data_IF_232410661846
#
_entry.id   IF_232410661846
#
_cell.length_a   1.000
_cell.length_b   1.000
_cell.length_c   1.000
_cell.angle_alpha   90.00
_cell.angle_beta   90.00
_cell.angle_gamma   90.00
#
_symmetry.space_group_name_H-M   'P 1'
#
loop_
_entity.id
_entity.type
_entity.pdbx_description
1 polymer ?
#
# COMPACT_ATOMS: atom_id res chain seq x y z
N UNK A 1 -55.33 -24.65 12.87
CA UNK A 1 -56.73 -24.26 11.75
C UNK A 1 -56.52 -22.88 11.76
N UNK A 2 -55.56 -21.81 10.74
CA UNK A 2 -56.02 -20.30 10.62
C UNK A 2 -57.16 -20.70 9.88
N UNK A 3 -57.59 -19.64 9.19
CA UNK A 3 -56.94 -18.81 7.85
C UNK A 3 -57.16 -17.24 7.86
N UNK A 4 -56.35 -17.04 7.36
CA UNK A 4 -55.98 -15.91 6.39
C UNK A 4 -57.18 -14.53 5.96
N UNK A 5 -55.79 -13.47 6.01
CA UNK A 5 -55.61 -12.36 5.13
C UNK A 5 -57.19 -12.26 4.12
N UNK A 6 -57.62 -10.94 3.94
CA UNK A 6 -56.72 -9.24 3.18
C UNK A 6 -57.90 -8.07 3.46
N UNK A 7 -57.62 -7.12 3.56
CA UNK A 7 -58.18 -5.85 2.75
C UNK A 7 -57.72 -5.04 3.12
N UNK A 8 -56.39 -4.43 2.20
CA UNK A 8 -56.13 -2.70 2.43
C UNK A 8 -56.96 -2.08 1.76
N UNK A 9 -56.89 -0.91 1.38
CA UNK A 9 -57.87 0.21 0.98
C UNK A 9 -59.06 0.57 1.49
N UNK A 10 -58.74 1.57 2.41
CA UNK A 10 -59.70 2.50 2.26
C UNK A 10 -59.53 4.42 2.32
N UNK A 11 -59.50 4.98 1.23
CA UNK A 11 -59.19 6.36 0.76
C UNK A 11 -58.98 7.40 1.43
N UNK A 12 -58.21 8.17 1.55
CA UNK A 12 -58.12 9.82 1.80
C UNK A 12 -58.23 9.91 0.94
N UNK A 13 -58.86 11.50 0.54
CA UNK A 13 -58.76 12.38 -0.88
C UNK A 13 -57.46 13.26 -0.87
N UNK A 14 -58.10 14.05 -1.86
CA UNK A 14 -56.25 14.41 -2.65
C UNK A 14 -56.07 15.99 -1.89
N UNK A 15 -54.37 16.01 -1.41
CA UNK A 15 -54.20 17.71 -1.41
C UNK A 15 -53.21 17.94 -3.26
N UNK A 16 -53.80 19.69 -3.06
CA UNK A 16 -53.04 19.71 -3.76
C UNK A 16 -51.64 20.53 -4.14
N UNK A 17 -51.64 20.27 -5.69
CA UNK A 17 -49.88 21.60 -5.40
C UNK A 17 -50.34 22.89 -5.56
N UNK A 18 -48.94 23.21 -4.23
CA UNK A 18 -48.58 24.85 -4.25
C UNK A 18 -47.22 25.23 -4.20
N UNK A 19 -46.22 25.29 -5.76
CA UNK A 19 -45.26 25.44 -5.52
C UNK A 19 -44.83 27.14 -5.25
N UNK A 20 -43.70 27.61 -4.21
CA UNK A 20 -43.55 28.86 -3.97
C UNK A 20 -42.70 29.69 -4.90
N UNK A 21 -42.86 30.88 -5.56
CA UNK A 21 -42.14 30.81 -6.61
C UNK A 21 -40.72 31.90 -5.65
N UNK A 22 -39.55 31.92 -6.99
CA UNK A 22 -38.09 32.17 -6.31
C UNK A 22 -38.51 33.68 -6.19
N UNK A 23 -37.98 34.27 -5.24
CA UNK A 23 -37.66 35.99 -5.24
C UNK A 23 -36.13 36.22 -5.94
N UNK A 24 -36.26 36.73 -6.67
CA UNK A 24 -34.63 37.48 -7.57
C UNK A 24 -33.89 38.32 -6.48
N UNK A 25 -32.90 38.77 -5.93
CA UNK A 25 -32.20 39.36 -5.99
C UNK A 25 -31.65 40.17 -6.45
N UNK A 26 -31.41 41.67 -6.05
CA UNK A 26 -31.03 42.92 -6.67
C UNK A 26 -29.29 42.61 -6.76
N UNK A 27 -29.30 43.68 -8.14
CA UNK A 27 -27.35 43.62 -8.66
C UNK A 27 -26.87 44.42 -7.30
N UNK A 28 -25.79 43.85 -7.19
CA UNK A 28 -24.46 45.08 -6.92
C UNK A 28 -24.35 46.08 -7.17
N UNK A 29 -23.86 47.40 -7.09
CA UNK A 29 -23.14 48.21 -7.80
C UNK A 29 -21.65 48.53 -8.18
N UNK A 30 -21.18 49.20 -8.81
CA UNK A 30 -20.00 48.89 -10.14
C UNK A 30 -18.62 49.51 -9.01
N UNK A 31 -17.83 49.06 -8.51
CA UNK A 31 -16.57 49.78 -8.15
C UNK A 31 -15.57 50.15 -9.02
N UNK A 32 -15.57 51.89 -8.41
CA UNK A 32 -14.14 52.45 -9.35
C UNK A 32 -13.18 51.83 -8.69
N UNK A 33 -11.97 52.37 -10.23
CA UNK A 33 -10.61 51.73 -9.60
C UNK A 33 -10.13 52.71 -9.38
N UNK A 34 -9.66 52.73 -7.72
CA UNK A 34 -8.58 53.83 -7.31
C UNK A 34 -7.16 53.22 -7.62
N UNK A 35 -6.15 54.26 -7.94
CA UNK A 35 -4.85 53.64 -8.38
C UNK A 35 -3.95 54.41 -6.61
N UNK A 36 -3.34 53.83 -6.32
CA UNK A 36 -2.10 53.85 -5.26
C UNK A 36 -0.80 53.67 -5.50
N UNK A 37 -0.15 53.87 -6.38
CA UNK A 37 1.33 53.88 -6.30
C UNK A 37 1.87 53.93 -4.63
N UNK A 38 2.81 52.85 -4.27
CA UNK A 38 4.16 53.54 -3.73
C UNK A 38 5.00 52.02 -3.01
N UNK A 39 5.98 52.14 -3.62
CA UNK A 39 7.47 51.94 -3.21
C UNK A 39 8.25 50.37 -3.39
N UNK A 40 8.55 50.10 -3.86
CA UNK A 40 9.93 48.88 -3.64
C UNK A 40 10.80 49.40 -2.97
N UNK A 41 11.10 48.65 -1.62
CA UNK A 41 12.56 48.42 -1.00
C UNK A 41 12.67 46.98 -1.50
N UNK A 42 14.09 47.23 -1.83
CA UNK A 42 15.36 46.78 -2.34
C UNK A 42 15.86 45.79 -0.59
N UNK A 43 15.63 44.49 -0.09
CA UNK A 43 16.53 43.73 0.58
C UNK A 43 17.26 43.01 0.30
N UNK A 44 18.36 43.08 -0.64
CA UNK A 44 19.43 41.85 -0.70
C UNK A 44 20.18 41.83 0.63
N UNK A 45 20.74 40.80 0.37
CA UNK A 45 21.53 40.27 1.62
C UNK A 45 20.41 39.72 2.92
N UNK A 46 20.52 38.16 2.97
CA UNK A 46 21.42 37.14 3.40
C UNK A 46 20.44 36.55 4.06
N UNK A 47 20.93 35.15 2.42
CA UNK A 47 21.24 33.92 1.94
C UNK A 47 22.35 33.09 2.57
N UNK A 48 22.72 32.56 3.29
CA UNK A 48 23.58 31.47 3.88
C UNK A 48 23.39 30.20 3.43
N UNK A 49 24.19 29.98 2.80
CA UNK A 49 24.42 28.50 1.84
C UNK A 49 24.01 27.69 2.54
N UNK A 50 22.62 27.06 2.87
CA UNK A 50 22.32 25.98 2.85
C UNK A 50 22.87 25.00 2.12
N UNK A 51 23.88 24.07 1.56
CA UNK A 51 24.14 22.72 0.72
C UNK A 51 22.66 22.17 1.06
N UNK A 52 21.74 22.04 0.48
CA UNK A 52 20.39 20.65 0.16
C UNK A 52 21.19 19.92 -1.20
N UNK A 53 21.42 18.63 -0.29
CA UNK A 53 22.49 17.68 -1.44
C UNK A 53 21.15 17.19 -2.01
N UNK A 54 21.35 18.03 -3.15
CA UNK A 54 20.17 16.85 -4.35
C UNK A 54 19.98 15.20 -4.05
N UNK A 55 19.39 15.00 -3.37
CA UNK A 55 18.77 13.74 -3.83
C UNK A 55 18.31 13.79 -5.23
N UNK A 56 19.28 12.91 -5.77
CA UNK A 56 18.70 12.52 -7.06
C UNK A 56 17.50 12.56 -7.63
N UNK A 57 17.25 13.53 -8.11
CA UNK A 57 16.04 13.83 -9.02
C UNK A 57 16.07 12.83 -10.04
N UNK A 58 15.69 11.22 -9.53
CA UNK A 58 15.70 10.35 -10.57
C UNK A 58 14.55 10.72 -12.17
N UNK A 59 14.59 10.66 -12.92
CA UNK A 59 14.05 10.80 -13.99
C UNK A 59 12.63 10.03 -13.71
N UNK A 60 11.68 10.68 -13.72
CA UNK A 60 10.33 10.10 -13.49
C UNK A 60 9.40 10.07 -14.85
N UNK A 61 10.31 9.69 -15.99
CA UNK A 61 9.64 9.75 -17.03
C UNK A 61 9.17 8.34 -17.72
N UNK A 62 9.36 7.70 -16.72
CA UNK A 62 8.15 6.35 -16.94
C UNK A 62 6.63 6.34 -15.82
N UNK A 63 6.84 6.99 -14.75
CA UNK A 63 5.92 7.12 -13.90
C UNK A 63 5.90 5.95 -13.10
N UNK A 64 7.21 5.38 -12.69
CA UNK A 64 7.47 4.46 -11.73
C UNK A 64 8.74 4.19 -11.16
N UNK A 65 8.59 3.32 -10.22
CA UNK A 65 10.07 3.41 -9.22
C UNK A 65 11.31 2.51 -10.41
N UNK A 66 10.94 1.71 -10.73
CA UNK A 66 11.96 0.54 -11.41
C UNK A 66 12.65 1.61 -12.32
N UNK A 67 13.83 1.59 -12.73
CA UNK A 67 14.74 2.50 -13.51
C UNK A 67 16.58 2.00 -13.86
N UNK A 68 16.59 2.28 -14.88
CA UNK A 68 18.41 1.57 -15.07
C UNK A 68 19.02 2.25 -13.66
N UNK A 69 20.08 1.23 -13.41
CA UNK A 69 21.12 1.24 -12.31
C UNK A 69 22.30 1.11 -12.75
N UNK A 70 23.09 1.54 -12.01
CA UNK A 70 24.63 0.50 -12.28
C UNK A 70 24.52 -0.80 -11.08
N UNK A 71 24.38 -1.49 -12.12
CA UNK A 71 25.12 -3.18 -11.94
C UNK A 71 26.20 -3.86 -11.37
N UNK A 72 27.30 -2.66 -11.09
CA UNK A 72 28.23 -2.54 -11.05
C UNK A 72 29.38 -4.31 -10.99
N UNK A 73 29.33 -4.12 -12.47
CA UNK A 73 30.15 -4.95 -13.21
C UNK A 73 31.32 -6.05 -12.69
N UNK A 74 32.18 -5.17 -11.37
CA UNK A 74 33.69 -5.25 -11.10
C UNK A 74 33.21 -5.86 -9.79
N UNK A 75 31.94 -6.11 -9.13
CA UNK A 75 31.20 -6.72 -8.07
C UNK A 75 31.42 -7.85 -8.06
N UNK A 76 30.64 -8.75 -9.46
CA UNK A 76 30.78 -9.80 -9.73
C UNK A 76 29.79 -10.54 -8.84
N UNK A 77 28.22 -10.08 -8.23
CA UNK A 77 27.61 -10.10 -7.76
C UNK A 77 26.71 -11.74 -8.16
N UNK A 78 26.67 -11.74 -9.75
CA UNK A 78 26.21 -13.00 -9.93
C UNK A 78 27.16 -14.10 -9.76
N UNK A 79 28.19 -14.10 -9.28
CA UNK A 79 28.93 -15.69 -9.06
C UNK A 79 28.41 -16.37 -7.70
N UNK A 80 27.76 -15.38 -6.32
CA UNK A 80 27.29 -15.31 -5.49
C UNK A 80 26.09 -15.73 -5.40
N UNK A 81 25.23 -16.83 -4.93
CA UNK A 81 23.93 -17.10 -4.33
C UNK A 81 23.40 -16.37 -3.66
N UNK A 82 22.33 -15.62 -4.03
CA UNK A 82 21.31 -14.39 -3.08
C UNK A 82 22.14 -13.56 -3.00
N UNK A 83 23.08 -13.02 -3.71
CA UNK A 83 24.30 -11.90 -3.80
C UNK A 83 23.43 -11.02 -4.99
N UNK A 84 23.23 -9.86 -4.49
CA UNK A 84 22.62 -8.58 -4.88
C UNK A 84 23.74 -7.37 -5.48
N UNK A 85 23.22 -6.93 -6.94
CA UNK A 85 24.18 -5.59 -7.45
C UNK A 85 24.22 -4.97 -5.97
N UNK A 86 25.61 -4.25 -5.19
CA UNK A 86 25.97 -3.09 -4.40
C UNK A 86 24.46 -1.67 -4.41
N UNK A 87 23.94 -1.82 -5.05
CA UNK A 87 22.66 -0.45 -5.15
C UNK A 87 21.69 -1.22 -4.83
N UNK A 88 21.40 -2.59 -4.80
CA UNK A 88 20.03 -3.14 -3.94
C UNK A 88 20.90 -3.59 -2.28
N UNK A 89 21.98 -3.97 -2.24
CA UNK A 89 22.70 -4.49 -0.87
C UNK A 89 22.04 -4.24 -0.19
N UNK A 90 21.61 -2.83 0.84
CA UNK A 90 21.33 -2.27 1.75
C UNK A 90 20.02 -1.90 1.72
N UNK A 91 19.18 -2.24 0.91
CA UNK A 91 17.62 -1.69 0.41
C UNK A 91 16.82 -3.01 1.58
N UNK A 92 16.13 -2.32 2.32
CA UNK A 92 14.72 -3.16 2.49
C UNK A 92 13.56 -2.69 2.60
N UNK A 93 13.54 -1.94 1.63
CA UNK A 93 12.16 -1.92 0.74
C UNK A 93 11.80 -1.94 -0.65
N UNK A 94 12.61 -3.12 -0.81
CA UNK A 94 12.61 -4.02 -2.11
C UNK A 94 12.17 -5.26 -1.38
N UNK A 95 11.48 -6.11 -2.47
CA UNK A 95 11.78 -7.68 -2.54
C UNK A 95 12.45 -8.40 -3.69
N UNK A 96 13.46 -9.29 -3.77
CA UNK A 96 14.56 -9.68 -4.43
C UNK A 96 13.68 -11.30 -4.74
N UNK A 97 14.10 -11.72 -5.34
CA UNK A 97 14.33 -13.01 -6.11
C UNK A 97 15.28 -13.34 -7.60
N UNK A 98 15.74 -14.57 -7.08
CA UNK A 98 17.04 -14.61 -8.48
C UNK A 98 16.82 -16.04 -8.81
N UNK A 99 16.81 -16.62 -10.11
CA UNK A 99 16.50 -18.16 -10.76
C UNK A 99 17.90 -18.34 -11.47
N UNK A 100 18.52 -19.34 -11.61
CA UNK A 100 19.41 -19.93 -12.37
C UNK A 100 18.97 -20.59 -12.96
N UNK A 101 19.50 -20.47 -14.67
CA UNK A 101 19.76 -21.20 -15.09
C UNK A 101 21.00 -21.82 -16.04
N UNK A 102 21.01 -23.44 -16.36
CA UNK A 102 22.59 -23.66 -16.83
C UNK A 102 22.11 -24.18 -18.38
N UNK A 103 23.04 -23.97 -19.05
CA UNK A 103 22.68 -24.39 -20.51
C UNK A 103 24.21 -24.69 -20.95
N UNK A 104 24.48 -24.87 -22.37
CA UNK A 104 25.46 -25.28 -23.31
C UNK A 104 25.58 -24.23 -24.40
N UNK A 105 26.47 -23.53 -24.78
CA UNK A 105 26.63 -22.50 -25.46
C UNK A 105 26.87 -23.31 -26.72
N UNK A 106 26.28 -23.12 -28.25
CA UNK A 106 27.05 -23.56 -29.52
C UNK A 106 28.37 -23.75 -29.70
N UNK A 107 29.41 -22.98 -29.01
CA UNK A 107 30.49 -22.93 -28.73
C UNK A 107 31.41 -24.58 -27.77
N UNK A 108 29.68 -24.89 -27.39
CA UNK A 108 30.43 -25.78 -26.32
C UNK A 108 30.93 -25.51 -24.90
N UNK A 109 30.73 -24.08 -24.53
CA UNK A 109 30.82 -23.97 -23.42
C UNK A 109 29.88 -23.83 -22.45
N UNK A 110 29.97 -23.79 -21.16
CA UNK A 110 28.87 -23.85 -20.14
C UNK A 110 28.65 -22.60 -19.95
N UNK A 111 27.14 -22.05 -19.77
CA UNK A 111 26.85 -20.98 -19.86
C UNK A 111 25.99 -20.73 -18.51
N UNK A 112 25.94 -20.00 -17.59
CA UNK A 112 24.63 -20.08 -16.48
C UNK A 112 24.19 -18.31 -17.11
N UNK A 113 22.73 -18.45 -16.93
CA UNK A 113 21.82 -17.69 -16.75
C UNK A 113 21.22 -16.70 -15.41
N UNK A 114 21.67 -16.26 -14.81
CA UNK A 114 20.82 -15.54 -13.45
C UNK A 114 19.92 -14.47 -13.83
N UNK A 115 18.99 -14.82 -13.45
CA UNK A 115 17.57 -13.48 -13.73
C UNK A 115 17.91 -13.18 -12.32
N UNK A 116 17.71 -12.24 -11.62
CA UNK A 116 17.30 -11.18 -10.33
C UNK A 116 16.36 -10.72 -10.62
N UNK A 117 14.95 -10.35 -9.95
CA UNK A 117 14.05 -9.78 -10.07
C UNK A 117 13.23 -8.99 -8.52
N UNK A 118 13.71 -7.59 -9.02
CA UNK A 118 13.48 -6.69 -8.27
C UNK A 118 12.47 -6.00 -8.01
N UNK A 119 11.31 -6.03 -7.12
CA UNK A 119 9.96 -5.32 -7.06
C UNK A 119 9.92 -4.47 -5.78
N UNK A 120 9.55 -3.24 -6.40
CA UNK A 120 9.35 -2.13 -5.37
C UNK A 120 8.11 -2.14 -4.90
N UNK A 121 8.16 -0.92 -3.77
CA UNK A 121 6.72 -1.18 -3.09
C UNK A 121 5.40 -0.34 -4.19
N UNK A 122 5.95 0.20 -5.47
CA UNK A 122 5.00 0.53 -6.15
C UNK A 122 4.33 -0.70 -6.98
N UNK A 123 5.31 -1.81 -6.87
CA UNK A 123 5.04 -2.89 -7.87
C UNK A 123 5.44 -2.84 -9.76
N UNK A 124 6.29 -1.78 -9.46
CA UNK A 124 7.01 -2.02 -10.68
C UNK A 124 8.62 -2.83 -10.21
N UNK A 125 8.75 -3.50 -11.41
CA UNK A 125 9.98 -4.68 -11.23
C UNK A 125 11.24 -3.98 -12.24
N UNK A 126 12.35 -4.11 -11.68
CA UNK A 126 14.11 -4.24 -12.50
C UNK A 126 14.33 -6.01 -12.46
N UNK A 127 13.97 -6.19 -13.73
CA UNK A 127 14.40 -8.25 -13.61
C UNK A 127 16.19 -7.27 -14.14
N UNK A 128 17.24 -7.99 -13.85
CA UNK A 128 18.17 -7.99 -14.23
C UNK A 128 18.97 -9.48 -14.19
N UNK A 129 19.41 -9.61 -16.07
CA UNK A 129 19.96 -10.81 -16.44
C UNK A 129 21.25 -10.83 -16.72
N UNK A 130 22.41 -11.86 -15.98
CA UNK A 130 23.44 -12.12 -15.76
C UNK A 130 23.49 -13.62 -16.78
N UNK A 131 24.48 -12.84 -17.79
CA UNK A 131 24.91 -13.96 -18.52
C UNK A 131 26.27 -14.59 -18.32
N UNK A 132 26.85 -15.75 -18.19
CA UNK A 132 28.31 -15.79 -17.85
C UNK A 132 28.66 -17.28 -17.66
N UNK A 133 30.03 -17.23 -18.16
CA UNK A 133 30.45 -18.78 -17.94
C UNK A 133 30.81 -19.08 -16.89
N UNK A 134 30.66 -20.00 -16.15
CA UNK A 134 31.13 -20.44 -14.58
C UNK A 134 32.68 -20.61 -14.23
N UNK A 135 33.68 -20.83 -16.01
CA UNK A 135 34.96 -21.33 -15.62
C UNK A 135 36.23 -19.33 -15.98
N UNK A 136 35.04 -19.12 -16.56
CA UNK A 136 35.14 -17.61 -16.69
C UNK A 136 34.51 -16.43 -16.55
N UNK A 137 33.92 -15.99 -14.96
CA UNK A 137 32.77 -15.40 -14.36
C UNK A 137 33.14 -13.80 -14.58
N UNK A 138 33.95 -13.21 -14.87
CA UNK A 138 34.43 -11.88 -15.84
C UNK A 138 33.84 -11.37 -17.04
N UNK A 139 33.96 -12.24 -17.93
CA UNK A 139 33.01 -11.78 -19.37
C UNK A 139 31.80 -12.92 -19.09
N UNK A 140 30.81 -11.30 -18.38
CA UNK A 140 29.79 -11.44 -18.13
C UNK A 140 28.71 -10.47 -18.64
N UNK A 141 28.07 -10.82 -19.81
CA UNK A 141 26.53 -10.10 -20.03
C UNK A 141 25.48 -9.60 -19.16
N UNK A 142 25.72 -8.34 -19.02
CA UNK A 142 24.44 -7.55 -17.86
C UNK A 142 23.48 -7.27 -18.98
N UNK A 143 21.96 -7.39 -18.30
CA UNK A 143 21.18 -6.70 -19.33
C UNK A 143 20.47 -6.44 -18.10
N UNK A 144 19.20 -5.30 -18.63
CA UNK A 144 18.11 -4.70 -17.35
C UNK A 144 16.99 -4.69 -17.94
N UNK A 145 15.54 -5.00 -17.58
CA UNK A 145 14.45 -4.57 -18.05
C UNK A 145 13.70 -4.06 -17.27
N UNK A 146 12.72 -3.21 -17.45
CA UNK A 146 11.70 -2.67 -15.94
C UNK A 146 10.49 -2.68 -16.59
N UNK A 147 9.60 -3.20 -15.97
CA UNK A 147 8.38 -3.47 -16.29
C UNK A 147 7.58 -2.58 -15.05
N UNK A 148 6.62 -1.99 -15.77
CA UNK A 148 5.41 -1.05 -14.67
C UNK A 148 4.73 -2.01 -13.49
N UNK A 149 4.06 -1.12 -12.83
CA UNK A 149 3.32 -1.99 -12.07
C UNK A 149 1.96 -2.53 -12.60
N UNK A 150 1.61 -4.15 -12.30
CA UNK A 150 0.67 -4.77 -12.92
C UNK A 150 -0.73 -4.13 -12.84
N UNK A 151 -1.50 -4.20 -13.74
CA UNK A 151 -2.78 -3.34 -14.26
C UNK A 151 -3.78 -3.97 -12.98
N UNK A 152 -4.84 -3.06 -13.18
CA UNK A 152 -5.48 -2.96 -11.67
C UNK A 152 -6.68 -4.09 -11.76
N UNK A 153 -7.17 -4.55 -10.85
CA UNK A 153 -7.57 -5.79 -10.96
C UNK A 153 -8.81 -5.61 -10.93
N UNK A 154 -9.61 -6.59 -11.48
CA UNK A 154 -11.23 -6.95 -11.36
C UNK A 154 -11.62 -7.00 -10.23
N UNK A 155 -12.95 -6.76 -9.88
CA UNK A 155 -13.28 -7.49 -8.40
C UNK A 155 -13.60 -9.09 -8.23
N UNK A 156 -14.28 -9.69 -9.21
CA UNK A 156 -13.56 -11.18 -9.43
C UNK A 156 -12.15 -11.45 -8.64
N UNK A 157 -11.21 -11.26 -9.36
CA UNK A 157 -9.65 -11.41 -8.65
C UNK A 157 -9.37 -11.27 -7.68
N UNK A 158 -9.83 -9.66 -7.46
CA UNK A 158 -9.72 -9.39 -5.87
C UNK A 158 -10.51 -10.11 -4.41
N UNK A 159 -11.84 -10.87 -5.24
CA UNK A 159 -12.07 -12.01 -4.12
C UNK A 159 -11.86 -13.24 -4.41
N UNK A 160 -11.35 -13.46 -5.39
CA UNK A 160 -10.48 -14.95 -5.35
C UNK A 160 -9.08 -14.95 -4.51
N UNK A 161 -8.62 -13.72 -4.37
CA UNK A 161 -7.59 -13.27 -3.77
C UNK A 161 -7.93 -13.60 -2.36
N UNK A 162 -8.64 -13.41 -1.86
CA UNK A 162 -9.40 -12.90 -0.06
C UNK A 162 -9.96 -14.84 -0.34
N UNK A 163 -10.63 -15.29 -0.76
CA UNK A 163 -10.54 -16.60 -1.10
C UNK A 163 -9.25 -17.39 -0.82
N UNK A 164 -8.60 -17.42 -1.24
CA UNK A 164 -7.02 -17.91 -1.51
C UNK A 164 -6.41 -17.90 -0.11
N UNK A 165 -6.30 -16.68 0.32
CA UNK A 165 -5.20 -15.96 1.24
C UNK A 165 -5.62 -15.03 2.32
N UNK A 166 -6.90 -14.85 2.43
CA UNK A 166 -7.02 -13.49 3.40
C UNK A 166 -8.18 -14.54 4.45
N UNK A 167 -8.95 -15.16 4.31
CA UNK A 167 -9.52 -16.13 5.13
C UNK A 167 -8.83 -16.81 6.05
N UNK A 168 -7.53 -17.35 5.46
CA UNK A 168 -6.62 -18.14 5.95
C UNK A 168 -5.58 -17.21 6.74
N UNK A 169 -5.42 -15.96 6.78
CA UNK A 169 -4.80 -14.91 7.58
C UNK A 169 -5.73 -14.92 8.54
N UNK A 170 -7.36 -14.72 8.22
CA UNK A 170 -7.90 -13.81 9.71
C UNK A 170 -7.96 -15.43 10.53
N UNK A 171 -8.21 -16.75 10.06
CA UNK A 171 -8.28 -17.20 11.23
C UNK A 171 -7.21 -17.77 11.87
N UNK A 172 -6.32 -17.50 11.37
CA UNK A 172 -4.82 -18.15 11.66
C UNK A 172 -4.38 -16.67 13.00
N UNK A 173 -4.89 -15.53 12.87
CA UNK A 173 -4.34 -14.32 13.61
C UNK A 173 -5.29 -14.74 15.02
N UNK A 174 -6.60 -14.77 14.83
CA UNK A 174 -7.51 -15.10 15.68
C UNK A 174 -7.27 -16.08 16.59
N UNK A 175 -6.80 -16.95 16.77
CA UNK A 175 -6.24 -18.10 17.66
C UNK A 175 -5.21 -17.60 18.36
N UNK A 176 -4.19 -16.57 17.64
CA UNK A 176 -3.14 -15.55 18.59
C UNK A 176 -2.97 -14.79 19.40
N UNK A 177 -4.91 -14.43 19.88
CA UNK A 177 -4.99 -13.88 20.90
C UNK A 177 -4.26 -13.47 22.28
N UNK A 178 -4.03 -12.41 22.91
CA UNK A 178 -3.00 -12.60 23.98
C UNK A 178 -1.31 -13.43 23.72
N UNK A 179 -1.37 -13.62 22.99
CA UNK A 179 -0.02 -14.41 22.21
C UNK A 179 1.06 -13.50 21.97
N UNK A 180 2.07 -13.48 21.85
CA UNK A 180 3.73 -13.10 20.94
C UNK A 180 3.43 -14.10 19.72
N UNK A 181 3.57 -13.48 18.72
CA UNK A 181 3.72 -14.17 17.41
C UNK A 181 5.05 -13.54 16.88
N UNK A 182 6.05 -14.42 16.77
CA UNK A 182 7.22 -13.76 16.33
C UNK A 182 8.54 -13.06 17.16
N UNK A 183 8.70 -11.95 16.30
CA UNK A 183 9.64 -10.87 17.43
C UNK A 183 8.79 -10.11 18.60
N UNK A 184 7.23 -10.05 18.55
CA UNK A 184 6.25 -9.34 19.05
C UNK A 184 6.55 -7.58 18.57
N UNK A 185 7.01 -7.53 16.67
CA UNK A 185 6.86 -6.63 16.55
C UNK A 185 5.44 -6.46 15.38
N UNK A 186 4.84 -5.22 14.62
CA UNK A 186 3.90 -5.40 14.20
C UNK A 186 4.38 -5.86 12.67
N UNK A 187 5.14 -5.95 11.75
CA UNK A 187 5.86 -6.71 11.23
C UNK A 187 5.77 -7.87 11.20
N UNK A 188 6.39 -8.51 12.13
CA UNK A 188 6.71 -9.92 12.81
C UNK A 188 5.41 -10.63 12.82
N UNK A 189 4.55 -10.14 13.19
CA UNK A 189 3.19 -9.98 12.70
C UNK A 189 2.61 -10.91 11.33
N UNK A 190 3.04 -9.89 10.58
CA UNK A 190 2.22 -10.51 9.19
C UNK A 190 3.06 -11.49 8.56
N UNK A 191 4.65 -11.67 8.95
CA UNK A 191 5.72 -12.14 8.70
C UNK A 191 4.99 -13.75 8.62
N UNK A 192 5.00 -14.00 9.99
CA UNK A 192 4.64 -15.48 10.32
C UNK A 192 3.40 -15.72 9.83
N UNK A 193 2.72 -14.34 9.72
CA UNK A 193 0.83 -15.63 9.88
C UNK A 193 0.98 -15.50 7.73
N UNK A 194 1.78 -14.54 6.82
CA UNK A 194 2.17 -15.39 5.55
C UNK A 194 3.13 -16.44 5.21
N UNK A 195 4.07 -16.40 6.32
CA UNK A 195 5.19 -17.79 5.54
C UNK A 195 4.50 -18.69 5.46
N UNK A 196 3.50 -19.58 5.87
CA UNK A 196 2.75 -20.89 5.96
C UNK A 196 2.33 -21.25 4.57
N UNK A 197 1.50 -19.67 3.89
CA UNK A 197 0.53 -19.63 1.96
C UNK A 197 1.67 -20.11 1.29
N UNK A 198 1.72 -20.91 0.98
CA UNK A 198 2.37 -21.47 -0.30
C UNK A 198 1.77 -20.62 -2.07
N UNK A 199 2.61 -19.56 -2.43
CA UNK A 199 2.27 -18.68 -3.28
C UNK A 199 1.60 -17.34 -3.16
N UNK A 200 1.87 -16.97 -1.95
CA UNK A 200 1.32 -15.94 -1.39
C UNK A 200 3.01 -14.78 -1.69
N UNK A 201 2.25 -13.84 -2.21
CA UNK A 201 3.30 -12.41 -2.24
C UNK A 201 3.98 -11.65 -0.98
N UNK A 202 4.81 -11.91 -0.76
CA UNK A 202 5.52 -11.16 0.41
C UNK A 202 5.54 -9.93 0.90
N UNK A 203 5.43 -9.41 1.31
CA UNK A 203 5.13 -7.88 1.57
C UNK A 203 6.49 -6.67 0.99
N UNK A 204 6.48 -5.70 0.21
CA UNK A 204 7.51 -5.19 0.01
C UNK A 204 7.96 -3.94 1.18
N UNK A 205 9.38 -4.58 1.94
CA UNK A 205 9.52 -3.66 2.99
C UNK A 205 8.18 -4.21 3.77
N UNK A 206 8.15 -2.57 4.66
CA UNK A 206 7.09 -2.40 5.43
C UNK A 206 6.07 -1.32 5.06
N UNK A 207 6.40 -1.64 3.34
CA UNK A 207 5.47 -0.55 2.79
C UNK A 207 4.56 -0.87 2.02
N UNK A 208 4.29 -2.43 1.25
CA UNK A 208 3.14 -2.50 0.65
C UNK A 208 3.10 -4.15 0.59
N UNK A 209 1.82 -4.53 0.90
CA UNK A 209 1.18 -5.77 1.16
C UNK A 209 0.00 -6.74 0.40
N UNK A 210 0.35 -6.09 -0.95
CA UNK A 210 -0.50 -6.80 -2.05
C UNK A 210 -1.66 -5.37 -3.03
N UNK A 211 -2.44 -5.69 -3.58
CA UNK A 211 -3.12 -5.16 -4.22
C UNK A 211 -3.77 -3.71 -2.90
N UNK A 212 -4.13 -2.52 -3.42
CA UNK A 212 -4.98 -1.51 -2.60
C UNK A 212 -6.15 -1.68 -2.81
N UNK A 213 -6.89 -2.30 -1.54
CA UNK A 213 -8.39 -2.29 -1.60
C UNK A 213 -8.87 -0.76 -1.02
N UNK A 214 -8.43 -0.25 -0.35
CA UNK A 214 -8.90 1.28 0.34
C UNK A 214 -7.20 1.94 0.52
N UNK A 215 -7.62 3.09 0.31
CA UNK A 215 -6.37 4.43 0.42
C UNK A 215 -7.27 5.48 1.26
N UNK A 216 -6.64 5.96 2.34
CA UNK A 216 -7.34 7.41 3.02
C UNK A 216 -5.43 8.33 3.29
N UNK A 217 -5.49 9.17 2.77
CA UNK A 217 -4.59 10.64 2.82
C UNK A 217 -5.50 11.44 3.45
N UNK A 218 -5.55 11.23 5.06
CA UNK A 218 -5.57 12.41 5.95
C UNK A 218 -7.59 12.75 5.80
N UNK A 219 -8.25 12.18 4.87
CA UNK A 219 -9.75 12.63 4.82
C UNK A 219 -9.76 13.57 3.58
N UNK A 220 -8.39 13.93 2.97
CA UNK A 220 -8.43 14.78 2.16
C UNK A 220 -8.65 14.02 1.09
N UNK A 221 -8.03 12.66 0.68
CA UNK A 221 -7.92 11.91 -0.23
C UNK A 221 -8.50 10.44 0.33
N UNK A 222 -9.53 10.06 -0.51
CA UNK A 222 -10.00 8.38 0.06
C UNK A 222 -10.69 7.89 -1.57
N UNK A 223 -9.76 6.72 -1.77
CA UNK A 223 -10.31 5.56 -2.20
C UNK A 223 -10.46 4.67 -2.06
N UNK A 224 -11.59 4.04 -2.47
CA UNK A 224 -12.31 2.70 -2.67
C UNK A 224 -11.89 2.00 -3.32
N UNK A 225 -10.99 0.62 -3.85
CA UNK A 225 -11.11 -0.02 -5.00
C UNK A 225 -12.18 -1.19 -4.92
N UNK A 226 -12.61 -1.56 -4.00
CA UNK A 226 -13.04 -3.03 -3.45
C UNK A 226 -13.41 -3.04 -2.18
N UNK A 227 -14.46 -3.84 -1.54
CA UNK A 227 -14.62 -4.24 -0.07
C UNK A 227 -13.89 -4.61 0.41
N UNK A 228 -13.62 -3.40 2.06
CA UNK A 228 -12.52 -4.41 3.12
C UNK A 228 -13.26 -5.41 3.09
N UNK A 229 -12.42 -6.52 3.72
CA UNK A 229 -12.75 -7.65 3.90
C UNK A 229 -11.79 -8.42 5.20
N UNK A 230 -12.04 -9.19 6.52
CA UNK A 230 -11.51 -9.85 7.35
C UNK A 230 -10.40 -10.51 6.57
N UNK A 231 -9.08 -10.61 7.06
CA UNK A 231 -8.14 -10.82 6.34
C UNK A 231 -6.83 -9.87 5.44
N UNK A 232 -7.57 -8.93 5.21
CA UNK A 232 -7.14 -7.94 4.45
C UNK A 232 -5.50 -7.61 5.41
N UNK A 233 -4.91 -6.71 4.67
CA UNK A 233 -3.59 -5.91 5.79
C UNK A 233 -4.04 -4.56 5.54
N UNK A 234 -4.30 -4.06 6.76
CA UNK A 234 -4.79 -2.47 7.24
C UNK A 234 -3.12 -2.00 7.83
N UNK A 235 -2.16 -1.01 7.08
CA UNK A 235 -0.87 -0.02 7.10
C UNK A 235 -1.63 1.40 7.56
N UNK A 236 -1.02 1.84 8.92
CA UNK A 236 -0.97 3.21 9.30
C UNK A 236 0.44 3.80 9.38
N UNK A 237 0.78 5.20 8.47
CA UNK A 237 1.51 5.31 8.71
C UNK A 237 1.67 6.92 8.98
N UNK A 238 2.17 7.24 9.76
CA UNK A 238 2.30 9.06 10.52
C UNK A 238 0.46 9.40 10.98
N UNK A 239 -0.12 8.03 11.33
CA UNK A 239 -1.43 8.30 11.21
C UNK A 239 -2.05 9.49 12.61
N UNK A 240 -2.90 10.17 12.56
CA UNK A 240 -3.51 10.70 14.05
C UNK A 240 -5.27 10.82 14.17
N UNK A 241 -5.25 10.39 14.80
CA UNK A 241 -6.83 9.87 14.70
C UNK A 241 -7.30 10.88 15.84
N UNK A 242 -8.43 11.91 15.81
CA UNK A 242 -9.40 12.44 16.40
C UNK A 242 -10.69 12.56 16.59
N UNK A 243 -11.20 12.09 17.26
CA UNK A 243 -13.08 11.96 17.22
C UNK A 243 -13.79 11.99 18.63
N UNK A 244 -14.59 11.53 19.21
CA UNK A 244 -15.48 11.71 19.89
C UNK A 244 -15.54 9.83 20.44
N UNK A 245 -15.60 9.56 21.80
CA UNK A 245 -15.83 7.49 21.90
C UNK A 245 -17.13 7.96 22.79
N UNK A 246 -18.04 7.12 22.99
CA UNK A 246 -19.13 6.66 24.00
C UNK A 246 -20.07 7.39 23.70
N UNK A 247 -21.22 7.57 24.48
CA UNK A 247 -22.27 8.47 24.54
C UNK A 247 -22.35 9.05 25.21
N UNK A 248 -21.26 9.58 25.96
CA UNK A 248 -20.81 10.90 26.66
C UNK A 248 -19.88 11.49 25.72
N UNK A 249 -19.66 11.59 24.81
CA UNK A 249 -19.34 12.34 23.47
C UNK A 249 -17.70 12.31 24.05
N UNK A 250 -16.86 11.91 24.80
CA UNK A 250 -15.42 11.99 25.43
C UNK A 250 -14.72 12.41 24.39
N UNK A 251 -14.13 13.19 24.06
CA UNK A 251 -12.53 13.44 22.91
C UNK A 251 -11.41 12.68 23.02
N UNK A 252 -11.06 11.45 22.09
CA UNK A 252 -10.11 10.91 22.37
C UNK A 252 -9.19 11.37 21.04
N UNK A 253 -7.87 11.38 21.15
CA UNK A 253 -6.21 11.26 20.04
C UNK A 253 -5.98 10.01 20.38
N UNK A 254 -4.95 9.47 19.13
CA UNK A 254 -4.69 8.50 18.83
C UNK A 254 -3.09 8.76 17.81
N UNK A 255 -2.46 8.56 18.14
CA UNK A 255 -1.33 8.40 17.60
C UNK A 255 -0.98 7.20 16.78
N UNK A 256 -0.79 6.23 15.48
CA UNK A 256 -0.48 5.23 15.31
C UNK A 256 0.69 5.01 14.08
N UNK A 257 1.73 4.27 14.29
CA UNK A 257 2.42 4.73 12.49
C UNK A 257 3.35 5.74 12.41
N UNK A 258 4.13 5.41 14.20
CA UNK A 258 5.41 6.46 14.09
C UNK A 258 6.45 5.78 15.01
N UNK A 259 7.00 4.24 14.95
CA UNK A 259 7.29 3.78 13.75
C UNK A 259 5.93 3.42 12.66
N UNK A 260 5.88 2.82 11.47
CA UNK A 260 4.77 2.49 10.41
C UNK A 260 4.61 1.00 11.26
N UNK A 261 2.67 1.09 11.23
CA UNK A 261 2.22 0.15 12.09
C UNK A 261 1.40 -0.17 11.40
N UNK A 262 1.19 -2.14 10.99
CA UNK A 262 0.09 -2.41 10.49
C UNK A 262 -0.40 -3.58 11.44
N UNK A 263 -2.11 -4.07 10.49
CA UNK A 263 -1.84 -5.44 11.61
C UNK A 263 -3.22 -6.01 10.49
N UNK A 264 -3.78 -6.82 10.61
CA UNK A 264 -4.77 -7.89 10.21
C UNK A 264 -6.22 -7.53 10.27
N UNK A 265 -7.07 -6.51 9.58
CA UNK A 265 -8.12 -6.42 9.57
C UNK A 265 -9.48 -7.41 9.75
N UNK A 266 -9.78 -7.15 11.12
CA UNK A 266 -10.57 -8.36 11.28
C UNK A 266 -12.22 -7.93 11.46
N UNK A 267 -12.90 -6.84 11.16
CA UNK A 267 -14.53 -6.58 11.06
C UNK A 267 -13.80 -4.67 10.45
N UNK A 268 -14.97 -4.90 9.23
CA UNK A 268 -15.20 -3.63 8.44
C UNK A 268 -17.00 -3.13 8.90
N UNK A 269 -17.27 -2.05 9.59
CA UNK A 269 -18.49 -1.05 9.64
C UNK A 269 -18.12 -0.42 8.74
N UNK A 270 -18.55 -0.50 7.16
CA UNK A 270 -18.60 0.37 6.38
C UNK A 270 -19.19 1.97 6.47
N UNK A 271 -20.47 1.68 7.31
CA UNK A 271 -21.93 2.64 7.78
C UNK A 271 -21.10 3.82 8.63
N UNK A 272 -20.42 3.07 9.74
CA UNK A 272 -19.39 4.25 10.77
C UNK A 272 -18.16 4.19 10.15
N UNK A 273 -17.72 4.13 9.18
CA UNK A 273 -16.50 3.92 8.58
C UNK A 273 -15.39 3.07 9.71
N UNK A 274 -15.94 2.15 10.49
CA UNK A 274 -14.87 1.82 11.59
C UNK A 274 -14.17 0.07 11.37
N UNK A 275 -12.66 0.61 11.65
CA UNK A 275 -11.94 -0.89 11.15
C UNK A 275 -12.02 -1.60 12.37
N UNK A 276 -11.75 -2.66 13.02
CA UNK A 276 -10.94 -3.40 13.83
C UNK A 276 -10.39 -4.51 13.07
N UNK A 277 -9.10 -4.46 14.05
CA UNK A 277 -7.85 -4.85 13.56
C UNK A 277 -6.84 -5.63 14.53
N UNK A 278 -6.68 -6.58 14.38
CA UNK A 278 -5.93 -7.55 14.91
C UNK A 278 -4.20 -6.81 14.82
N UNK A 279 -3.27 -6.31 15.93
CA UNK A 279 -2.41 -5.49 16.17
C UNK A 279 -1.46 -5.99 16.65
N UNK A 280 0.00 -6.20 16.86
CA UNK A 280 0.93 -6.10 17.97
C UNK A 280 1.71 -5.13 17.81
N UNK A 281 2.60 -5.25 19.24
CA UNK A 281 3.97 -4.12 19.15
C UNK A 281 3.75 -2.39 19.06
N UNK A 282 2.50 -1.87 19.08
CA UNK A 282 2.56 -0.88 19.50
C UNK A 282 2.32 -0.64 20.80
N UNK A 283 1.38 -1.26 21.95
CA UNK A 283 1.26 -0.43 23.69
C UNK A 283 1.16 -2.32 24.23
N UNK A 284 1.15 -3.31 23.45
CA UNK A 284 1.62 -4.67 24.32
C UNK A 284 2.07 -5.26 23.14
N UNK A 285 3.21 -6.13 23.44
CA UNK A 285 3.70 -7.18 22.30
C UNK A 285 3.37 -8.42 22.01
N UNK A 286 1.76 -8.53 22.58
CA UNK A 286 0.68 -9.68 22.40
C UNK A 286 -0.20 -9.06 21.66
N UNK A 287 -0.62 -10.17 20.54
CA UNK A 287 -1.63 -9.65 19.45
C UNK A 287 -3.15 -9.75 20.51
N UNK A 288 -3.93 -8.21 20.27
CA UNK A 288 -4.59 -7.48 20.72
C UNK A 288 -5.94 -6.92 19.61
N UNK A 289 -6.99 -6.66 19.82
CA UNK A 289 -7.83 -6.04 18.50
C UNK A 289 -8.17 -4.74 18.73
N UNK A 290 -7.65 -4.05 18.38
CA UNK A 290 -8.21 -2.51 18.23
C UNK A 290 -8.97 -2.77 17.48
N UNK A 291 -9.28 -0.79 17.35
CA UNK A 291 -10.62 -0.15 16.64
C UNK A 291 -9.88 1.15 16.30
N UNK A 292 -10.41 1.80 14.72
CA UNK A 292 -10.10 2.61 13.99
C UNK A 292 -11.38 3.23 13.32
N UNK A 293 -11.77 4.41 14.03
CA UNK A 293 -12.79 5.10 12.74
C UNK A 293 -11.82 6.19 11.76
N UNK A 294 -12.32 5.21 10.56
CA UNK A 294 -11.27 6.05 9.53
C UNK A 294 -11.85 7.43 9.48
N UNK A 295 -12.72 7.90 9.42
CA UNK A 295 -13.70 9.33 9.39
C UNK A 295 -12.63 10.40 10.02
N UNK A 296 -12.18 9.84 11.84
CA UNK A 296 -11.59 10.41 12.82
C UNK A 296 -9.98 10.69 12.18
N UNK A 297 -9.91 10.17 10.98
CA UNK A 297 -8.21 10.21 10.05
C UNK A 297 -8.03 12.09 10.56
N UNK A 298 -7.12 12.65 10.88
CA UNK A 298 -6.58 14.22 10.83
C UNK A 298 -5.70 14.29 10.25
N UNK A 299 -4.32 13.18 10.12
CA UNK A 299 -3.25 13.57 9.33
C UNK A 299 -2.60 11.95 8.71
N UNK A 300 -1.93 11.63 8.23
CA UNK A 300 -1.40 10.75 7.88
C UNK A 300 -2.12 9.72 7.10
N UNK A 301 -1.28 8.49 6.62
CA UNK A 301 -2.24 7.80 5.57
C UNK A 301 -2.41 6.57 6.20
N UNK A 302 -3.27 5.75 6.03
CA UNK A 302 -4.53 4.67 6.04
C UNK A 302 -4.51 4.02 4.87
N UNK A 303 -3.65 3.04 4.48
CA UNK A 303 -3.96 1.99 3.32
C UNK A 303 -4.40 0.49 3.89
N UNK A 304 -5.26 -0.07 3.19
CA UNK A 304 -5.76 -1.11 3.12
C UNK A 304 -5.27 -2.08 1.94
N UNK A 305 -5.08 -3.48 1.87
CA UNK A 305 -4.34 -4.62 1.28
C UNK A 305 -4.84 -5.71 1.08
N UNK A 306 -5.23 -6.45 -0.28
CA UNK A 306 -5.67 -7.45 -0.53
C UNK A 306 -4.01 -8.31 -0.31
N UNK A 307 -3.82 -9.40 -0.02
CA UNK A 307 -2.79 -10.34 -0.05
C UNK A 307 -3.17 -10.66 -1.83
N UNK A 308 -2.17 -10.99 -2.64
CA UNK A 308 -1.78 -11.17 -3.66
C UNK A 308 -1.36 -12.54 -3.94
N UNK A 309 -0.91 -13.62 -5.32
CA UNK A 309 -0.38 -14.51 -5.58
C UNK A 309 0.67 -13.74 -6.28
N UNK A 310 2.11 -14.04 -6.04
CA UNK A 310 3.31 -13.89 -6.67
C UNK A 310 2.88 -14.12 -8.08
N UNK A 311 2.17 -14.75 -8.66
CA UNK A 311 1.98 -14.76 -10.35
C UNK A 311 0.95 -13.31 -10.50
N UNK A 312 1.03 -12.64 -9.32
CA UNK A 312 -0.04 -11.18 -9.91
C UNK A 312 1.17 -10.31 -10.61
N UNK A 313 2.34 -10.59 -9.89
CA UNK A 313 3.37 -9.54 -10.77
C UNK A 313 4.28 -10.45 -11.39
N UNK A 314 3.80 -11.83 -12.18
CA UNK A 314 4.07 -11.88 -12.90
C UNK A 314 5.64 -13.09 -12.38
N UNK A 315 5.63 -13.38 -11.43
CA UNK A 315 6.31 -14.95 -10.20
C UNK A 315 5.71 -16.23 -10.70
N UNK A 316 6.32 -16.78 -10.81
CA UNK A 316 6.22 -18.51 -10.20
C UNK A 316 5.75 -18.46 -8.64
N UNK A 317 4.89 -19.42 -9.05
CA UNK A 317 4.43 -19.62 -7.64
C UNK A 317 5.34 -19.98 -6.44
N UNK A 318 6.54 -20.51 -7.43
CA UNK A 318 7.77 -20.93 -5.93
C UNK A 318 7.24 -22.07 -5.33
N UNK A 319 8.18 -22.60 -5.16
CA UNK A 319 8.25 -23.93 -4.49
C UNK A 319 8.88 -24.05 -2.89
#
# INVERSE_FOLDING_TARGET
MEPVEDDLYSASPPRSFASPKQARAPPPPPNKPLIKQSLDLNRAAVAGVRRSMDLNRMSMDSGFIANDVDLAVSSQWWTVKKSLPPVFSSRKDILTESEDTSSISDTNQPVVTRELFVLFHDYSQTIIAAQYNPKDPSDCQLEQKHEGPPARLRQDQLEDAHERFGKRVIEAVSVRQNTIVGDGTPQGLILELLKPLAGVLMPVGTRAYGAVVYSNMANASTQQFDEIRPGDIVTLRNTRFQGKHGSMHTKYTAEVGKPDHMGVVAEWDGTKKKLRAWEQGRESKKVKLESFKLDDLRSGEVKIWRLMPRSWVGWGEGN
#
